data_IF_919811991502
#
_entry.id   IF_919811991502
#
_cell.length_a   1.000
_cell.length_b   1.000
_cell.length_c   1.000
_cell.angle_alpha   90.00
_cell.angle_beta   90.00
_cell.angle_gamma   90.00
#
_symmetry.space_group_name_H-M   'P 1'
#
loop_
_entity.id
_entity.type
_entity.pdbx_description
1 polymer ?
#
# COMPACT_ATOMS: atom_id res chain seq x y z
N UNK A 1 -5.38 18.43 12.46
CA UNK A 1 -4.37 18.14 12.56
C UNK A 1 -3.27 18.63 10.82
N UNK A 2 -2.72 19.48 10.99
CA UNK A 2 -1.85 19.78 10.22
C UNK A 2 -0.51 18.50 9.93
N UNK A 3 0.06 18.27 8.65
CA UNK A 3 0.88 17.46 8.95
C UNK A 3 2.54 18.28 9.66
N UNK A 4 2.57 19.33 9.59
CA UNK A 4 3.51 20.08 10.32
C UNK A 4 3.29 19.37 11.88
N UNK A 5 2.10 19.74 12.48
CA UNK A 5 1.65 19.64 13.59
C UNK A 5 1.72 18.31 14.22
N UNK A 6 1.69 17.04 13.30
CA UNK A 6 1.70 15.84 13.03
C UNK A 6 3.36 16.06 13.56
N UNK A 7 4.43 16.37 12.91
CA UNK A 7 6.09 16.26 12.53
C UNK A 7 6.56 16.88 14.18
N UNK A 8 5.71 18.30 14.54
CA UNK A 8 6.17 18.84 15.97
C UNK A 8 5.76 18.16 17.61
N UNK A 9 4.87 16.84 17.17
CA UNK A 9 4.78 16.76 18.38
C UNK A 9 5.18 15.14 18.14
N UNK A 10 5.47 14.69 19.33
CA UNK A 10 6.26 13.55 19.85
C UNK A 10 5.50 12.45 19.73
N UNK A 11 4.12 12.61 19.75
CA UNK A 11 2.79 11.95 20.24
C UNK A 11 0.98 12.25 19.65
N UNK A 12 0.42 12.14 18.49
CA UNK A 12 -0.94 12.28 18.65
C UNK A 12 -1.69 11.19 18.46
N UNK A 13 -2.81 10.41 19.52
CA UNK A 13 -3.29 9.42 19.15
C UNK A 13 -3.80 9.41 17.89
N UNK A 14 -4.82 10.25 17.63
CA UNK A 14 -6.03 10.27 16.56
C UNK A 14 -4.84 10.41 15.33
N UNK A 15 -4.20 10.82 14.93
CA UNK A 15 -2.88 10.73 14.06
C UNK A 15 -2.67 9.48 13.69
N UNK A 16 -1.86 9.16 14.78
CA UNK A 16 -1.46 7.71 15.22
C UNK A 16 -2.46 6.91 14.27
N UNK A 17 -3.77 6.44 15.33
CA UNK A 17 -4.59 5.85 14.80
C UNK A 17 -4.90 5.75 13.07
N UNK A 18 -4.94 6.81 12.29
CA UNK A 18 -5.88 6.99 11.09
C UNK A 18 -4.24 6.71 10.11
N UNK A 19 -2.99 6.79 10.52
CA UNK A 19 -1.97 5.96 10.06
C UNK A 19 -1.66 4.79 10.11
N UNK A 20 -2.61 4.40 10.80
CA UNK A 20 -2.39 2.79 11.30
C UNK A 20 -4.01 2.26 10.25
N UNK A 21 -4.98 3.24 10.43
CA UNK A 21 -5.85 2.82 9.06
C UNK A 21 -5.36 3.29 7.95
N UNK A 22 -4.88 4.24 7.51
CA UNK A 22 -4.45 4.64 5.78
C UNK A 22 -3.35 3.50 5.19
N UNK A 23 -2.65 2.90 6.17
CA UNK A 23 -1.28 1.88 6.25
C UNK A 23 -2.07 0.61 5.93
N UNK A 24 -2.89 0.05 6.39
CA UNK A 24 -3.73 -1.00 6.76
C UNK A 24 -4.60 -1.20 5.46
N UNK A 25 -5.50 -0.26 5.11
CA UNK A 25 -6.25 -0.44 4.08
C UNK A 25 -5.17 -0.17 2.72
N UNK A 26 -4.60 0.52 2.72
CA UNK A 26 -3.97 0.41 1.42
C UNK A 26 -2.85 -0.88 0.94
N UNK A 27 -2.42 -1.84 1.89
CA UNK A 27 -1.33 -2.89 2.45
C UNK A 27 -2.29 -4.01 1.73
N UNK A 28 -3.80 -3.46 2.39
CA UNK A 28 -4.44 -4.56 2.23
C UNK A 28 -5.29 -4.85 0.35
N UNK A 29 -5.09 -3.47 0.62
CA UNK A 29 -5.65 -3.47 -1.05
C UNK A 29 -4.80 -4.04 -2.55
N UNK A 30 -3.50 -3.53 -1.93
CA UNK A 30 -2.47 -3.71 -2.59
C UNK A 30 -2.17 -5.21 -2.33
N UNK A 31 -2.73 -6.08 -1.48
CA UNK A 31 -2.23 -7.59 -1.11
C UNK A 31 -3.67 -8.20 -2.62
N UNK A 32 -4.87 -7.62 -1.89
CA UNK A 32 -6.08 -8.54 -2.52
C UNK A 32 -5.90 -8.19 -4.38
N UNK A 33 -5.59 -6.90 -4.86
CA UNK A 33 -4.86 -6.56 -6.33
C UNK A 33 -3.81 -7.74 -7.01
N UNK A 34 -2.41 -7.74 -5.94
CA UNK A 34 -1.66 -9.13 -6.58
C UNK A 34 -2.61 -10.52 -6.16
N UNK A 35 -3.39 -10.95 -5.57
CA UNK A 35 -3.95 -11.95 -5.39
C UNK A 35 -5.23 -12.41 -6.64
N UNK A 36 -5.75 -11.34 -7.22
CA UNK A 36 -6.58 -11.32 -8.27
C UNK A 36 -5.64 -11.21 -9.29
N UNK A 37 -4.52 -10.85 -9.32
CA UNK A 37 -3.80 -10.62 -10.60
C UNK A 37 -3.30 -11.92 -10.88
N UNK A 38 -2.88 -13.01 -9.91
CA UNK A 38 -2.59 -14.11 -10.01
C UNK A 38 -3.45 -15.29 -10.25
N UNK A 39 -4.37 -15.10 -9.53
CA UNK A 39 -5.67 -16.12 -9.85
C UNK A 39 -6.50 -15.65 -10.86
N UNK A 40 -5.81 -14.74 -12.09
CA UNK A 40 -6.93 -14.60 -13.08
C UNK A 40 -5.94 -15.81 -14.40
N UNK A 41 -7.06 -16.29 -14.59
CA UNK A 41 -6.69 -17.25 -15.33
C UNK A 41 -6.45 -16.46 -17.04
N UNK A 42 -6.84 -15.29 -17.45
CA UNK A 42 -7.10 -14.44 -18.38
C UNK A 42 -6.31 -13.57 -18.54
N UNK A 43 -5.85 -13.45 -19.69
CA UNK A 43 -4.79 -12.70 -19.83
C UNK A 43 -4.24 -11.74 -19.20
N UNK A 44 -2.38 -11.39 -18.42
CA UNK A 44 -1.57 -11.16 -17.34
C UNK A 44 -1.30 -9.95 -18.01
N UNK A 45 -2.40 -8.64 -18.04
CA UNK A 45 -2.02 -7.49 -18.77
C UNK A 45 -1.78 -6.64 -17.39
N UNK A 46 -0.23 -6.62 -17.25
CA UNK A 46 0.30 -5.55 -16.51
C UNK A 46 -0.39 -4.12 -16.59
N UNK A 47 -0.54 -3.40 -17.77
CA UNK A 47 -1.24 -2.34 -17.56
C UNK A 47 -2.60 -2.15 -16.36
N UNK A 48 -3.31 -3.20 -17.06
CA UNK A 48 -4.79 -3.10 -16.17
C UNK A 48 -4.35 -3.37 -14.71
N UNK A 49 -3.38 -4.03 -14.13
CA UNK A 49 -2.78 -4.33 -12.56
C UNK A 49 -2.25 -3.05 -12.36
N UNK A 50 -1.09 -2.48 -12.97
CA UNK A 50 -0.85 -0.98 -12.92
C UNK A 50 -2.03 -0.15 -12.24
N UNK A 51 -3.37 -0.04 -13.42
CA UNK A 51 -4.25 0.69 -13.33
C UNK A 51 -4.97 0.37 -11.56
N UNK A 52 -5.30 -0.98 -11.40
CA UNK A 52 -5.46 -1.18 -9.66
C UNK A 52 -5.14 -0.92 -9.21
N UNK A 53 -3.82 -1.20 -9.10
CA UNK A 53 -2.95 -0.69 -7.97
C UNK A 53 -3.02 0.85 -7.24
N UNK A 54 -2.88 1.54 -8.71
CA UNK A 54 -3.26 3.20 -8.56
C UNK A 54 -4.91 3.02 -8.26
N UNK A 55 -5.30 2.97 -8.45
CA UNK A 55 -6.61 2.92 -7.82
C UNK A 55 -6.84 2.68 -6.75
N UNK A 56 -6.56 1.16 -5.82
CA UNK A 56 -6.17 1.45 -4.49
C UNK A 56 -5.39 2.57 -3.83
N UNK A 57 -4.40 3.02 -4.18
CA UNK A 57 -3.78 4.22 -3.08
C UNK A 57 -5.00 5.39 -3.07
N UNK A 58 -5.70 6.02 -4.39
CA UNK A 58 -6.38 6.53 -4.08
C UNK A 58 -7.57 6.44 -3.85
N UNK A 59 -8.09 5.26 -3.81
CA UNK A 59 -9.31 4.57 -2.72
C UNK A 59 -9.15 4.72 -1.54
N UNK A 60 -7.58 4.31 -0.84
CA UNK A 60 -7.35 4.60 0.40
C UNK A 60 -7.04 5.40 0.96
N UNK A 61 -6.60 6.31 -0.17
CA UNK A 61 -6.96 7.85 0.44
C UNK A 61 -8.16 8.54 0.73
N UNK A 62 -9.29 8.46 -0.83
CA UNK A 62 -10.50 8.59 -0.35
C UNK A 62 -11.21 7.92 0.83
N UNK A 63 -10.91 6.72 1.11
CA UNK A 63 -11.35 6.23 2.24
C UNK A 63 -11.21 6.83 3.90
N UNK A 64 -9.77 6.76 3.76
CA UNK A 64 -8.95 7.59 5.06
C UNK A 64 -9.77 8.92 5.30
N UNK A 65 -9.67 9.76 4.78
CA UNK A 65 -9.93 11.23 4.44
C UNK A 65 -11.82 11.43 4.70
N UNK A 66 -12.20 10.28 4.20
CA UNK A 66 -14.03 10.15 4.58
C UNK A 66 -13.93 9.45 5.94
N UNK A 67 -13.37 8.46 6.63
CA UNK A 67 -13.67 8.12 7.59
C UNK A 67 -13.09 9.23 8.68
N UNK A 68 -12.10 9.49 8.13
CA UNK A 68 -11.08 10.90 9.18
C UNK A 68 -12.14 11.73 9.54
N UNK A 69 -13.15 12.71 8.34
CA UNK A 69 -14.09 13.60 8.41
C UNK A 69 -15.17 13.06 9.17
N UNK A 70 -15.92 11.99 9.25
CA UNK A 70 -16.79 10.91 9.81
C UNK A 70 -16.52 11.46 11.51
N UNK A 71 -15.24 10.42 11.96
CA UNK A 71 -15.04 10.11 12.94
C UNK A 71 -14.23 11.47 13.95
N UNK A 72 -13.70 11.93 13.36
CA UNK A 72 -12.72 12.87 13.51
C UNK A 72 -13.55 14.21 13.94
N UNK A 73 -14.57 14.46 13.34
CA UNK A 73 -15.23 15.87 12.97
C UNK A 73 -14.04 17.06 12.76
N UNK A 74 -12.75 16.42 12.16
CA UNK A 74 -11.90 17.19 11.62
C UNK A 74 -11.07 16.88 10.79
N UNK A 75 -10.28 17.45 9.69
CA UNK A 75 -9.39 16.74 8.51
C UNK A 75 -8.18 16.39 9.23
N UNK A 76 -7.60 15.00 8.89
CA UNK A 76 -6.76 14.52 9.71
C UNK A 76 -6.21 14.07 7.79
N UNK A 77 -4.74 14.96 7.88
CA UNK A 77 -3.56 14.44 6.63
C UNK A 77 -2.69 13.62 6.93
N UNK A 78 -2.80 11.98 6.81
CA UNK A 78 -2.02 11.20 6.73
C UNK A 78 -1.23 11.24 5.33
N UNK A 79 0.35 10.46 6.18
CA UNK A 79 1.40 10.70 5.27
C UNK A 79 1.57 9.07 4.71
N UNK A 80 0.52 8.22 4.99
CA UNK A 80 0.56 6.68 4.53
C UNK A 80 2.34 6.22 3.91
N UNK A 81 2.55 6.86 3.54
CA UNK A 81 4.07 6.09 2.85
C UNK A 81 5.33 7.03 4.37
N UNK A 82 6.11 5.36 4.24
CA UNK A 82 7.20 5.94 5.12
C UNK A 82 7.77 7.17 4.30
N UNK A 83 8.60 7.15 3.33
CA UNK A 83 8.82 8.28 2.44
C UNK A 83 8.10 9.23 2.51
N UNK A 84 7.17 9.55 2.35
CA UNK A 84 6.59 10.87 2.52
C UNK A 84 6.79 11.26 4.32
N UNK A 85 6.74 10.67 5.31
CA UNK A 85 6.90 10.85 6.89
C UNK A 85 8.48 11.60 6.24
N UNK A 86 9.19 10.81 5.94
CA UNK A 86 10.71 11.20 5.90
C UNK A 86 10.59 12.65 5.06
N UNK A 87 10.51 12.89 3.90
CA UNK A 87 10.71 14.03 2.90
C UNK A 87 9.62 15.34 3.66
N UNK A 88 8.45 14.73 4.27
CA UNK A 88 7.54 16.07 4.34
C UNK A 88 8.83 16.54 6.07
N UNK A 89 9.12 15.68 6.73
CA UNK A 89 10.04 15.97 7.81
C UNK A 89 11.30 16.99 7.37
N UNK A 90 11.70 16.69 6.38
CA UNK A 90 12.47 17.61 5.68
C UNK A 90 12.33 19.37 5.01
N UNK A 91 11.31 18.58 4.20
CA UNK A 91 10.76 19.73 3.64
C UNK A 91 9.92 20.79 4.21
N UNK A 92 8.94 20.60 5.12
CA UNK A 92 8.50 21.15 6.17
C UNK A 92 9.28 21.75 7.02
N UNK A 93 10.22 21.02 7.55
CA UNK A 93 11.66 21.73 8.71
C UNK A 93 11.73 23.24 7.56
N UNK A 94 12.64 22.86 6.92
CA UNK A 94 13.22 24.03 5.84
C UNK A 94 12.14 24.95 5.91
N UNK A 95 11.16 24.35 5.31
CA UNK A 95 10.32 25.77 4.79
C UNK A 95 9.22 26.66 6.98
N UNK A 96 9.41 25.82 7.36
CA UNK A 96 8.64 26.78 8.42
C UNK A 96 9.28 27.49 9.30
N UNK A 97 10.59 27.81 9.56
CA UNK A 97 11.51 27.85 10.83
C UNK A 97 12.42 28.83 10.03
N UNK A 98 13.01 28.34 8.69
CA UNK A 98 14.05 29.61 7.92
C UNK A 98 15.71 28.88 8.83
N UNK A 99 15.60 28.22 9.82
CA UNK A 99 16.77 27.25 10.31
C UNK A 99 17.41 26.29 10.11
N UNK A 100 16.52 25.83 9.30
CA UNK A 100 17.13 24.52 8.44
C UNK A 100 17.04 23.44 9.52
N UNK A 101 16.12 23.41 10.58
CA UNK A 101 16.37 22.17 11.50
C UNK A 101 15.08 20.82 11.05
N UNK A 102 15.51 20.22 11.13
CA UNK A 102 14.50 18.85 10.73
C UNK A 102 13.29 18.72 11.40
N UNK A 103 12.21 18.13 10.97
CA UNK A 103 10.63 17.95 12.05
C UNK A 103 10.96 16.45 12.23
N UNK A 104 11.94 16.08 13.51
CA UNK A 104 12.40 14.67 13.52
C UNK A 104 10.98 14.32 14.84
N UNK A 105 10.69 15.23 15.62
CA UNK A 105 9.75 14.30 17.01
C UNK A 105 8.85 13.35 16.55
N UNK A 106 7.72 13.68 15.01
CA UNK A 106 6.58 12.91 15.27
C UNK A 106 7.30 11.75 14.12
N UNK A 107 8.83 11.24 13.95
CA UNK A 107 8.89 10.44 12.67
C UNK A 107 8.95 9.44 13.15
N UNK A 108 8.97 8.81 14.50
CA UNK A 108 9.28 7.78 15.19
C UNK A 108 7.81 6.99 15.56
N UNK A 109 6.84 7.76 15.80
CA UNK A 109 5.69 7.20 15.88
C UNK A 109 4.72 7.23 15.07
N UNK A 110 4.91 8.13 13.55
CA UNK A 110 4.28 7.96 12.49
C UNK A 110 4.95 6.85 11.76
N UNK A 111 5.99 6.44 11.78
CA UNK A 111 6.51 5.27 10.77
C UNK A 111 6.16 4.13 11.78
N UNK A 112 5.97 4.07 12.97
CA UNK A 112 5.18 2.93 14.17
C UNK A 112 4.28 2.53 14.09
N UNK A 113 3.17 3.37 13.80
CA UNK A 113 1.55 3.73 13.12
C UNK A 113 1.49 2.90 11.88
N UNK A 114 2.30 3.25 10.45
CA UNK A 114 2.44 2.70 9.42
C UNK A 114 3.12 1.04 9.14
N UNK A 115 3.96 0.69 10.42
CA UNK A 115 4.35 -0.35 10.61
C UNK A 115 3.08 -1.68 10.99
N UNK A 116 2.85 -0.52 12.41
CA UNK A 116 1.40 -1.52 12.95
C UNK A 116 0.27 -1.53 11.59
N UNK A 117 -0.12 -0.62 11.15
CA UNK A 117 -0.88 -1.00 10.20
C UNK A 117 -0.52 -2.19 8.67
N UNK A 118 0.77 -2.09 8.57
CA UNK A 118 1.04 -3.10 7.41
C UNK A 118 0.93 -4.40 8.25
N UNK A 119 1.61 -4.90 9.18
CA UNK A 119 0.92 -5.95 9.95
C UNK A 119 -0.14 -6.35 10.61
N UNK A 120 -0.74 -6.13 10.27
CA UNK A 120 -2.42 -6.26 10.47
C UNK A 120 -2.69 -6.03 9.17
N UNK A 121 -2.74 -5.75 8.17
CA UNK A 121 -3.27 -5.66 6.37
C UNK A 121 -2.49 -7.22 6.67
N UNK A 122 -1.35 -8.05 6.73
CA UNK A 122 -1.10 -8.74 6.44
C UNK A 122 -2.04 -10.02 7.28
N UNK A 123 -2.10 -9.71 8.17
CA UNK A 123 -2.82 -10.86 9.43
C UNK A 123 -4.36 -11.37 8.96
N UNK A 124 -4.48 -9.90 8.69
CA UNK A 124 -6.17 -10.39 8.28
C UNK A 124 -5.98 -10.31 6.50
N UNK A 125 -5.68 -9.98 5.66
CA UNK A 125 -5.10 -10.91 4.34
C UNK A 125 -5.16 -12.34 4.33
N UNK A 126 -3.69 -12.17 5.05
CA UNK A 126 -3.51 -14.30 5.48
C UNK A 126 -5.00 -14.95 5.93
N UNK A 127 -5.62 -14.08 6.61
CA UNK A 127 -6.99 -15.07 7.09
C UNK A 127 -8.12 -14.97 5.60
N UNK A 128 -8.27 -13.92 5.47
CA UNK A 128 -9.18 -13.65 4.06
C UNK A 128 -8.31 -14.85 2.82
N UNK A 129 -7.34 -14.99 2.72
CA UNK A 129 -6.44 -15.76 1.49
C UNK A 129 -6.99 -17.18 1.86
N UNK A 130 -7.08 -17.62 2.93
CA UNK A 130 -6.99 -18.90 3.48
C UNK A 130 -8.94 -19.32 3.59
N UNK A 131 -9.27 -18.05 3.36
CA UNK A 131 -11.42 -17.98 3.36
C UNK A 131 -11.30 -18.22 1.88
N UNK A 132 -10.50 -17.54 1.34
CA UNK A 132 -11.21 -17.45 -0.62
C UNK A 132 -11.13 -18.64 -1.38
N UNK A 133 -9.26 -19.45 -0.88
CA UNK A 133 -8.97 -20.71 -0.97
C UNK A 133 -9.96 -21.34 -0.82
N UNK A 134 -10.17 -22.03 0.30
CA UNK A 134 -11.37 -22.81 1.29
C UNK A 134 -12.78 -22.58 -0.08
N UNK A 135 -13.27 -21.36 -0.34
CA UNK A 135 -14.46 -21.29 -1.43
C UNK A 135 -14.17 -21.90 -2.94
N UNK A 136 -12.77 -22.30 -3.42
CA UNK A 136 -12.64 -22.83 -4.52
C UNK A 136 -13.05 -24.16 -4.26
N UNK A 137 -13.85 -24.74 -5.76
CA UNK A 137 -14.72 -25.72 -5.63
C UNK A 137 -13.42 -27.11 -5.94
N UNK A 138 -13.08 -26.23 -7.24
CA UNK A 138 -12.22 -27.23 -8.30
C UNK A 138 -10.31 -27.76 -7.11
N UNK A 139 -10.23 -28.59 -7.21
CA UNK A 139 -8.62 -29.02 -6.92
C UNK A 139 -7.58 -28.94 -7.27
N UNK A 140 -7.78 -28.41 -8.93
CA UNK A 140 -6.93 -27.35 -9.86
C UNK A 140 -6.12 -25.70 -9.14
N UNK A 141 -7.26 -25.61 -8.37
CA UNK A 141 -7.92 -24.12 -8.16
C UNK A 141 -7.12 -23.42 -6.73
N UNK A 142 -6.82 -25.09 -5.66
CA UNK A 142 -6.98 -24.91 -4.93
C UNK A 142 -5.28 -25.08 -3.98
N UNK A 143 -4.73 -25.16 -5.41
CA UNK A 143 -2.75 -25.21 -5.11
C UNK A 143 -2.27 -24.16 -4.95
N UNK A 144 -2.75 -23.40 -4.31
CA UNK A 144 -1.55 -21.95 -4.47
C UNK A 144 -1.70 -21.73 -2.90
N UNK A 145 -0.51 -22.17 -1.97
CA UNK A 145 -0.32 -21.77 -1.21
C UNK A 145 0.32 -20.31 -0.47
N UNK A 146 -0.29 -19.81 0.71
CA UNK A 146 -0.03 -18.52 1.14
C UNK A 146 1.76 -18.21 0.92
N UNK A 147 2.39 -19.46 0.84
CA UNK A 147 4.18 -19.10 0.95
C UNK A 147 4.34 -19.15 -0.27
N UNK A 148 4.02 -19.76 -1.28
CA UNK A 148 4.26 -19.22 -2.76
C UNK A 148 3.43 -17.71 -2.74
N UNK A 149 2.44 -17.72 -2.60
CA UNK A 149 2.06 -16.43 -2.85
C UNK A 149 2.55 -14.90 -2.54
N UNK A 150 3.79 -15.23 -1.08
CA UNK A 150 4.50 -14.54 -0.64
C UNK A 150 6.18 -14.25 -1.34
N UNK A 151 6.42 -15.52 -1.72
CA UNK A 151 7.43 -15.51 -2.80
C UNK A 151 7.47 -16.12 -3.99
N UNK A 152 6.16 -15.66 -5.00
CA UNK A 152 6.23 -15.79 -6.22
C UNK A 152 7.36 -15.56 -6.98
N UNK A 153 7.75 -16.57 -6.94
CA UNK A 153 9.35 -16.59 -7.25
C UNK A 153 9.72 -15.36 -8.64
N UNK A 154 10.58 -14.49 -8.51
CA UNK A 154 10.86 -13.60 -9.09
C UNK A 154 11.09 -14.09 -10.79
N UNK A 155 11.47 -15.37 -11.17
CA UNK A 155 12.12 -16.14 -13.02
C UNK A 155 11.22 -15.79 -13.80
N UNK A 156 9.95 -15.97 -13.11
CA UNK A 156 9.08 -15.91 -14.64
C UNK A 156 8.42 -15.08 -15.05
N UNK A 157 8.39 -13.48 -14.36
CA UNK A 157 7.66 -12.50 -14.97
C UNK A 157 8.16 -11.34 -15.33
N UNK A 158 9.58 -11.33 -15.12
CA UNK A 158 10.80 -10.30 -15.60
C UNK A 158 11.22 -9.81 -16.51
N UNK A 159 10.66 -11.22 -17.20
CA UNK A 159 11.47 -11.40 -18.82
C UNK A 159 10.59 -11.29 -19.65
N UNK A 160 9.43 -10.99 -19.48
CA UNK A 160 8.58 -11.41 -21.01
C UNK A 160 7.68 -10.11 -21.04
N UNK A 161 8.28 -9.02 -21.44
CA UNK A 161 7.99 -8.23 -23.05
C UNK A 161 9.30 -8.19 -24.10
N UNK A 162 10.01 -8.46 -23.49
CA UNK A 162 11.37 -8.32 -24.75
C UNK A 162 11.58 -8.91 -25.82
N UNK A 163 11.16 -9.89 -25.60
CA UNK A 163 11.83 -11.42 -26.58
C UNK A 163 10.85 -11.13 -27.91
N UNK A 164 9.15 -10.61 -27.64
CA UNK A 164 8.10 -10.60 -28.57
C UNK A 164 8.06 -9.31 -29.65
N UNK A 165 8.66 -8.42 -29.27
CA UNK A 165 8.78 -7.42 -29.59
C UNK A 165 9.66 -6.98 -30.84
N UNK A 166 10.43 -7.74 -31.05
CA UNK A 166 11.82 -7.73 -32.12
C UNK A 166 12.15 -8.98 -33.51
N UNK A 167 10.85 -9.88 -33.04
CA UNK A 167 10.50 -11.03 -33.79
C UNK A 167 10.04 -10.49 -35.50
N UNK A 168 8.54 -9.70 -34.94
CA UNK A 168 7.76 -9.62 -36.05
C UNK A 168 8.02 -8.21 -37.06
N UNK A 169 9.12 -7.77 -37.54
CA UNK A 169 9.99 -7.56 -38.46
C UNK A 169 10.69 -7.85 -39.23
N UNK A 170 11.16 -8.94 -39.30
CA UNK A 170 11.74 -9.92 -40.28
C UNK A 170 11.11 -10.47 -41.53
N UNK A 171 10.02 -10.73 -42.04
CA UNK A 171 8.92 -11.36 -42.94
C UNK A 171 7.88 -10.67 -43.08
N UNK A 172 7.98 -9.76 -43.84
CA UNK A 172 6.93 -9.12 -45.40
C UNK A 172 7.42 -8.26 -45.56
#
# INVERSE_FOLDING_TARGET
MSKIDSLKTSFDTKTFVFEILASFLLILFVLLSYYSFFKSKKNKNLYLFSIILTFSFFLTIFLTLGIAGFAANRPINTFLLPQLVISDAFILGIQKDFQGAILSKGIAYLLTAQLLGVLLAILVFYALFNALEKMQTTEEDRKFSFQEFLFIKEEKYLFLPLKNSFSSQLWL
#
